data_IF_894043124641
#
_entry.id   IF_894043124641
#
_cell.length_a   1.000
_cell.length_b   1.000
_cell.length_c   1.000
_cell.angle_alpha   90.00
_cell.angle_beta   90.00
_cell.angle_gamma   90.00
#
_symmetry.space_group_name_H-M   'P 1'
#
loop_
_entity.id
_entity.type
_entity.pdbx_description
1 polymer ?
#
# COMPACT_ATOMS: atom_id res chain seq x y z
N UNK A 1 11.09 -9.65 5.27
CA UNK A 1 10.56 -9.04 3.56
C UNK A 1 9.17 -9.86 3.59
N UNK A 2 8.56 -8.92 3.09
CA UNK A 2 7.01 -9.39 2.87
C UNK A 2 6.58 -9.92 1.29
N UNK A 3 6.29 -11.62 1.39
CA UNK A 3 5.75 -12.46 0.83
C UNK A 3 4.36 -11.95 0.66
N UNK A 4 3.90 -11.28 -0.67
CA UNK A 4 2.40 -10.62 -1.12
C UNK A 4 1.98 -11.40 -2.13
N UNK A 5 0.71 -11.96 -2.24
CA UNK A 5 0.53 -12.34 -3.57
C UNK A 5 -0.45 -10.86 -4.40
N UNK A 6 0.04 -10.97 -5.23
CA UNK A 6 -0.42 -9.83 -5.95
C UNK A 6 -1.77 -9.79 -6.46
N UNK A 7 -2.59 -9.42 -6.21
CA UNK A 7 -3.95 -9.07 -6.88
C UNK A 7 -3.83 -8.05 -7.64
N UNK A 8 -5.00 -7.85 -9.18
CA UNK A 8 -5.13 -7.44 -10.00
C UNK A 8 -3.93 -6.53 -9.84
N UNK A 9 -2.66 -6.50 -10.94
CA UNK A 9 -1.59 -4.99 -11.28
C UNK A 9 -2.42 -4.47 -12.33
N UNK A 10 -2.98 -3.32 -12.43
CA UNK A 10 -3.17 -2.39 -13.71
C UNK A 10 -1.88 -1.61 -13.56
N UNK A 11 -0.80 -1.80 -14.47
CA UNK A 11 0.54 -1.64 -15.30
C UNK A 11 0.21 0.04 -15.86
N UNK A 12 1.33 0.63 -15.46
CA UNK A 12 1.23 2.13 -16.01
C UNK A 12 0.67 2.36 -17.70
N UNK A 13 1.80 1.23 -18.05
CA UNK A 13 1.31 1.08 -19.60
C UNK A 13 -0.07 1.11 -20.11
N UNK A 14 -1.33 0.22 -19.18
CA UNK A 14 -2.24 0.07 -19.28
C UNK A 14 -3.70 1.11 -18.72
N UNK A 15 -2.88 2.12 -18.03
CA UNK A 15 -3.74 3.33 -17.40
C UNK A 15 -4.13 4.55 -18.84
N UNK A 16 -5.26 4.30 -19.23
CA UNK A 16 -5.39 4.97 -20.57
C UNK A 16 -5.56 6.52 -19.60
N UNK A 17 -5.53 7.12 -20.22
CA UNK A 17 -4.46 9.27 -19.71
C UNK A 17 -4.25 8.94 -18.27
N UNK A 18 -3.17 8.18 -18.27
CA UNK A 18 -2.37 8.30 -17.10
C UNK A 18 -1.26 9.89 -17.24
N UNK A 19 -1.47 10.69 -15.95
CA UNK A 19 -1.31 11.97 -15.96
C UNK A 19 0.29 12.13 -16.07
N UNK A 20 1.17 13.17 -16.63
CA UNK A 20 2.23 13.46 -16.81
C UNK A 20 3.18 12.86 -15.72
N UNK A 21 3.87 12.40 -15.24
CA UNK A 21 4.91 12.65 -14.04
C UNK A 21 5.86 13.06 -14.04
N UNK A 22 5.44 14.45 -12.42
CA UNK A 22 6.91 15.35 -12.28
C UNK A 22 7.58 14.35 -11.22
N UNK A 23 8.75 14.96 -11.30
CA UNK A 23 9.96 15.05 -10.44
C UNK A 23 9.70 15.08 -9.61
N UNK A 24 8.82 15.71 -8.79
CA UNK A 24 8.51 15.87 -7.18
C UNK A 24 8.13 14.87 -6.06
N UNK A 25 8.63 15.25 -5.46
CA UNK A 25 8.30 13.59 -4.10
C UNK A 25 6.89 13.54 -3.65
N UNK A 26 6.49 12.61 -3.57
CA UNK A 26 5.21 12.26 -2.99
C UNK A 26 4.33 12.20 -1.44
N UNK A 27 3.25 12.77 -1.26
CA UNK A 27 2.78 12.35 -0.06
C UNK A 27 2.68 11.07 0.09
N UNK A 28 2.75 10.32 1.45
CA UNK A 28 2.37 8.90 1.97
C UNK A 28 1.58 9.05 2.82
N UNK A 29 0.21 8.08 2.61
CA UNK A 29 -0.70 8.39 3.47
C UNK A 29 -0.90 6.98 3.52
N UNK A 30 -1.05 6.29 5.10
CA UNK A 30 -1.07 5.34 5.48
C UNK A 30 -2.40 5.15 6.37
N UNK A 31 -4.05 4.33 6.06
CA UNK A 31 -5.42 4.52 6.23
C UNK A 31 -5.66 3.29 6.62
N UNK A 32 -6.13 3.32 7.91
CA UNK A 32 -6.61 1.96 8.67
C UNK A 32 -5.49 1.08 9.41
N UNK A 33 -4.43 1.08 9.42
CA UNK A 33 -3.44 0.83 9.85
C UNK A 33 -3.22 0.79 11.33
N UNK A 34 -4.18 0.24 12.08
CA UNK A 34 -4.62 0.33 13.45
C UNK A 34 -4.29 -0.33 14.49
N UNK A 35 -3.39 -1.79 13.88
CA UNK A 35 -3.10 -2.72 14.71
C UNK A 35 -1.26 -2.73 14.92
N UNK A 36 -1.27 -3.46 16.05
CA UNK A 36 0.69 -3.69 16.48
C UNK A 36 1.38 -3.98 14.64
N UNK A 37 0.39 -4.98 14.40
CA UNK A 37 0.80 -5.57 13.07
C UNK A 37 0.84 -4.84 11.93
N UNK A 38 -0.58 -4.03 11.91
CA UNK A 38 -0.61 -2.98 10.43
C UNK A 38 0.62 -1.83 10.65
N UNK A 39 0.24 -1.57 11.82
CA UNK A 39 1.10 -0.74 12.10
C UNK A 39 3.13 -0.45 11.60
N UNK A 40 3.58 -1.88 12.23
CA UNK A 40 4.67 -2.50 11.71
C UNK A 40 5.00 -2.29 10.06
N UNK A 41 4.14 -3.24 9.32
CA UNK A 41 3.80 -3.22 7.65
C UNK A 41 3.70 -1.67 7.03
N UNK A 42 3.20 -0.76 7.59
CA UNK A 42 2.67 0.32 7.45
C UNK A 42 4.07 1.00 7.34
N UNK A 43 4.97 1.46 8.43
CA UNK A 43 6.12 1.79 8.78
C UNK A 43 7.05 1.21 7.80
N UNK A 44 6.88 0.21 7.29
CA UNK A 44 7.84 -0.72 6.29
C UNK A 44 7.23 -0.02 4.61
N UNK A 45 6.49 0.25 4.63
CA UNK A 45 5.56 0.78 3.21
C UNK A 45 6.02 1.84 2.96
N UNK A 46 5.94 2.76 4.23
CA UNK A 46 6.03 4.04 4.11
C UNK A 46 8.22 4.56 4.39
N UNK A 47 8.86 3.69 4.49
CA UNK A 47 10.56 4.07 4.64
C UNK A 47 10.44 3.07 3.31
N UNK A 48 10.13 2.94 1.87
CA UNK A 48 9.90 2.93 1.11
C UNK A 48 10.29 3.95 0.04
N UNK A 49 9.98 5.38 0.61
CA UNK A 49 9.58 6.68 0.00
C UNK A 49 10.23 7.62 1.22
N UNK A 50 10.97 8.79 -0.08
CA UNK A 50 11.27 10.03 0.79
C UNK A 50 10.27 10.58 1.83
N UNK A 51 11.05 10.69 3.27
CA UNK A 51 10.18 11.10 4.61
C UNK A 51 9.83 12.80 3.76
N UNK A 52 10.64 13.69 2.96
CA UNK A 52 10.18 15.31 2.98
C UNK A 52 8.94 15.38 1.13
N UNK A 53 8.01 15.23 1.69
CA UNK A 53 6.84 15.30 0.87
C UNK A 53 6.84 16.57 -0.20
N UNK A 54 6.92 16.86 -1.25
CA UNK A 54 6.91 18.36 -1.73
C UNK A 54 5.32 18.61 -1.87
N UNK A 55 4.66 19.30 -1.45
CA UNK A 55 3.41 19.39 -1.79
C UNK A 55 2.87 20.13 -3.05
N UNK A 56 3.48 21.18 -3.64
CA UNK A 56 3.77 21.67 -4.75
C UNK A 56 3.38 20.37 -6.22
N UNK A 57 3.86 19.44 -5.73
CA UNK A 57 3.54 18.68 -6.55
C UNK A 57 2.21 17.71 -6.93
N UNK A 58 1.30 17.86 -5.63
CA UNK A 58 0.44 17.30 -5.54
C UNK A 58 0.22 15.90 -5.64
N UNK A 59 1.28 15.12 -5.39
CA UNK A 59 1.82 13.45 -5.42
C UNK A 59 1.14 13.21 -4.37
N UNK A 60 0.23 12.24 -4.34
CA UNK A 60 -0.16 11.50 -3.31
C UNK A 60 0.33 9.94 -3.72
N UNK A 61 0.43 9.32 -2.38
CA UNK A 61 1.02 7.72 -2.27
C UNK A 61 -0.42 7.01 -1.51
N UNK A 62 -1.28 6.25 -1.35
CA UNK A 62 -1.92 5.41 -0.65
C UNK A 62 -1.94 4.63 -0.07
N UNK A 63 -1.76 4.11 0.84
CA UNK A 63 -1.84 2.43 1.34
C UNK A 63 -3.20 2.66 2.52
N UNK A 64 -4.16 1.58 1.81
CA UNK A 64 -5.88 1.57 2.73
C UNK A 64 -5.62 0.37 2.88
N UNK A 65 -5.43 0.21 3.98
CA UNK A 65 -6.15 -1.45 4.61
C UNK A 65 -7.77 -1.76 4.81
N UNK A 66 -7.96 -2.73 4.28
CA UNK A 66 -9.49 -2.84 4.38
C UNK A 66 -9.96 -4.15 3.99
N UNK A 67 -10.95 -5.32 4.65
CA UNK A 67 -10.93 -6.77 4.60
C UNK A 67 -9.67 -7.63 4.12
N UNK A 68 -8.54 -7.61 5.07
CA UNK A 68 -7.19 -7.95 4.92
C UNK A 68 -6.95 -7.90 3.61
N UNK A 69 -7.01 -6.38 3.04
CA UNK A 69 -6.30 -6.57 1.97
C UNK A 69 -5.53 -4.74 2.01
N UNK A 70 -4.44 -4.35 1.30
CA UNK A 70 -3.43 -3.39 1.27
C UNK A 70 -4.18 -2.96 -0.23
N UNK A 71 -4.65 -1.83 -0.64
CA UNK A 71 -5.17 -1.26 -1.22
C UNK A 71 -4.14 -0.04 -1.53
N UNK A 72 -3.17 -0.45 -2.67
CA UNK A 72 -2.04 0.54 -3.09
C UNK A 72 -2.97 1.57 -3.97
N UNK A 73 -2.52 2.77 -4.05
CA UNK A 73 -2.95 4.46 -5.42
C UNK A 73 -1.83 4.87 -5.23
N UNK A 74 -1.79 5.47 -6.17
CA UNK A 74 -0.78 6.48 -6.61
C UNK A 74 -1.65 7.78 -7.75
N UNK A 75 -2.01 8.69 -6.93
CA UNK A 75 -2.33 9.96 -7.57
C UNK A 75 -1.89 11.30 -7.58
N UNK A 76 -2.35 11.99 -8.53
CA UNK A 76 -2.79 13.72 -8.25
C UNK A 76 -3.38 14.46 -7.91
N UNK A 77 -3.48 14.95 -6.67
CA UNK A 77 -4.55 15.77 -6.52
C UNK A 77 -4.64 16.86 -7.05
N UNK A 78 -5.95 17.24 -7.51
CA UNK A 78 -6.29 19.04 -7.84
C UNK A 78 -7.60 19.24 -6.71
N UNK A 79 -7.12 20.72 -6.61
CA UNK A 79 -8.76 21.44 -5.91
C UNK A 79 -9.15 21.87 -6.81
N UNK A 80 -10.36 21.67 -7.04
CA UNK A 80 -11.31 22.26 -8.11
C UNK A 80 -11.94 23.34 -7.22
N UNK A 81 -12.28 23.19 -6.16
CA UNK A 81 -12.54 24.24 -5.21
C UNK A 81 -12.31 23.98 -3.72
N UNK A 82 -12.08 25.23 -2.42
CA UNK A 82 -11.75 24.51 -1.63
C UNK A 82 -12.29 23.29 -0.89
N UNK A 83 -13.42 23.16 -1.06
CA UNK A 83 -14.53 21.82 -0.33
C UNK A 83 -14.21 20.36 -1.77
N UNK A 84 -13.62 20.61 -2.55
CA UNK A 84 -13.68 19.68 -3.55
C UNK A 84 -12.60 19.26 -4.19
N UNK A 85 -11.82 18.00 -4.42
CA UNK A 85 -10.31 18.00 -4.77
C UNK A 85 -11.27 16.72 -5.72
N UNK A 86 -10.23 16.84 -7.10
CA UNK A 86 -10.42 15.39 -8.06
C UNK A 86 -8.93 15.36 -7.68
N UNK A 87 -8.88 13.81 -7.83
CA UNK A 87 -7.84 12.37 -8.17
C UNK A 87 -7.69 12.15 -9.57
N UNK A 88 -6.53 12.46 -10.43
CA UNK A 88 -6.05 11.80 -11.43
C UNK A 88 -4.85 10.72 -10.96
N UNK A 89 -5.15 9.38 -11.79
CA UNK A 89 -4.21 8.77 -11.91
C UNK A 89 -2.79 8.95 -12.23
N UNK A 90 -2.04 8.02 -11.59
CA UNK A 90 -0.34 8.90 -12.03
C UNK A 90 0.62 7.12 -11.91
N UNK A 91 -0.18 6.36 -11.83
CA UNK A 91 0.54 5.39 -11.26
C UNK A 91 0.06 3.99 -11.20
N UNK A 92 0.78 2.85 -11.10
CA UNK A 92 -0.38 1.90 -10.87
C UNK A 92 -0.90 1.17 -10.11
N UNK A 93 -2.46 0.79 -10.18
CA UNK A 93 -2.87 -0.03 -9.11
C UNK A 93 -2.79 -1.98 -8.62
N UNK A 94 -2.99 -1.66 -7.48
CA UNK A 94 -2.46 -2.89 -7.09
C UNK A 94 -3.19 -2.90 -5.55
N UNK A 95 -3.40 -4.72 -5.53
CA UNK A 95 -4.25 -4.99 -4.29
C UNK A 95 -3.21 -5.91 -3.32
N UNK A 96 -2.64 -5.84 -2.33
CA UNK A 96 -1.82 -6.68 -1.51
C UNK A 96 -2.24 -7.56 -0.69
N UNK A 97 -2.21 -8.85 -0.42
CA UNK A 97 -2.57 -9.25 0.62
C UNK A 97 -1.52 -9.55 1.37
N UNK A 98 -1.40 -9.94 2.65
CA UNK A 98 -0.30 -9.90 3.28
C UNK A 98 0.19 -11.46 3.51
N UNK A 99 0.52 -12.31 2.89
CA UNK A 99 1.13 -14.01 3.35
C UNK A 99 1.56 -13.88 4.82
N UNK A 100 3.13 -12.96 5.18
CA UNK A 100 3.86 -13.30 6.02
C UNK A 100 5.18 -12.41 6.34
N UNK A 101 5.36 -12.15 7.46
CA UNK A 101 6.16 -11.44 8.37
C UNK A 101 6.96 -12.48 8.68
N UNK A 102 9.03 -11.38 7.91
CA UNK A 102 10.24 -12.03 8.92
C UNK A 102 11.00 -11.08 9.35
N UNK A 103 11.13 -11.42 10.80
CA UNK A 103 12.51 -10.58 11.12
C UNK A 103 13.84 -10.69 10.36
N UNK A 104 14.27 -9.33 10.24
CA UNK A 104 15.37 -9.22 9.90
C UNK A 104 15.38 -9.13 7.76
N UNK A 105 16.37 -9.96 7.27
CA UNK A 105 16.70 -10.04 5.98
C UNK A 105 16.16 -11.09 5.07
N UNK A 106 15.38 -11.62 3.96
CA UNK A 106 14.97 -12.36 3.60
C UNK A 106 15.66 -13.69 3.67
N UNK A 107 15.14 -14.33 4.49
CA UNK A 107 15.54 -15.88 4.53
C UNK A 107 14.48 -16.61 4.18
N UNK A 108 15.23 -17.69 3.30
CA UNK A 108 14.05 -19.01 2.42
C UNK A 108 14.15 -20.22 3.22
N UNK A 109 15.43 -19.93 4.42
CA UNK A 109 15.43 -21.11 4.85
C UNK A 109 15.35 -21.22 6.11
N UNK A 110 16.37 -20.30 6.92
CA UNK A 110 16.05 -20.07 8.45
C UNK A 110 15.81 -18.74 8.83
N UNK A 111 14.34 -17.98 8.13
CA UNK A 111 13.75 -17.14 8.52
C UNK A 111 13.05 -16.78 9.84
N UNK A 112 13.22 -16.30 10.44
CA UNK A 112 12.48 -16.23 12.04
C UNK A 112 10.77 -14.95 11.18
N UNK A 113 9.74 -16.22 11.37
CA UNK A 113 8.54 -15.73 10.78
C UNK A 113 8.28 -15.14 12.22
N UNK A 114 8.06 -13.46 12.49
CA UNK A 114 6.94 -13.02 13.31
C UNK A 114 5.66 -13.02 12.87
N UNK A 115 5.29 -13.34 11.74
CA UNK A 115 3.58 -13.48 11.34
C UNK A 115 3.73 -14.40 10.02
N UNK A 116 2.54 -15.49 10.02
CA UNK A 116 2.27 -16.01 8.91
C UNK A 116 0.86 -16.53 9.10
N UNK A 117 0.12 -15.67 8.07
CA UNK A 117 -0.81 -16.35 7.46
C UNK A 117 -1.32 -17.79 7.10
N UNK A 118 -1.78 -18.07 8.08
CA UNK A 118 -2.34 -19.93 8.37
C UNK A 118 -3.73 -19.47 7.44
N UNK A 119 -4.04 -19.92 6.39
CA UNK A 119 -4.93 -20.18 5.57
C UNK A 119 -6.23 -20.89 6.12
N UNK A 120 -5.51 -22.18 6.58
CA UNK A 120 -6.81 -23.28 6.77
C UNK A 120 -7.55 -22.70 8.17
N UNK A 121 -6.80 -22.15 8.95
CA UNK A 121 -6.92 -21.47 10.55
C UNK A 121 -7.98 -20.27 10.62
N UNK A 122 -7.25 -19.19 9.29
CA UNK A 122 -7.49 -18.39 9.47
C UNK A 122 -8.65 -17.32 8.50
N UNK A 123 -8.88 -18.47 7.77
CA UNK A 123 -9.90 -18.34 6.31
C UNK A 123 -10.98 -18.84 6.49
N UNK A 124 -11.15 -19.51 8.03
CA UNK A 124 -12.60 -20.28 8.42
C UNK A 124 -13.50 -19.25 8.62
N UNK A 125 -13.82 -18.12 8.57
CA UNK A 125 -14.61 -16.96 8.25
C UNK A 125 -14.55 -15.92 7.77
N UNK A 126 -15.73 -15.38 6.58
CA UNK A 126 -15.28 -14.22 5.63
C UNK A 126 -15.43 -12.89 6.38
N UNK A 127 -15.88 -13.19 7.64
CA UNK A 127 -16.44 -12.01 8.98
C UNK A 127 -15.21 -11.42 9.65
N UNK A 128 -14.07 -12.28 9.82
CA UNK A 128 -12.71 -12.14 10.63
C UNK A 128 -11.77 -11.92 9.79
N UNK A 129 -11.17 -11.11 10.32
CA UNK A 129 -10.31 -9.97 9.55
C UNK A 129 -8.88 -10.28 10.61
N UNK A 130 -7.74 -10.69 9.78
CA UNK A 130 -6.81 -11.55 10.96
C UNK A 130 -5.70 -10.68 11.26
N UNK A 131 -5.47 -9.19 11.25
CA UNK A 131 -4.37 -8.41 10.64
C UNK A 131 -5.10 -6.88 11.49
#
# INVERSE_FOLDING_TARGET
MLSSVLFPVAQLTEIKKAGETTSHLPEVILNNFNTRLRLTVGRMFASLFPHDPQFNGRRVITFHYQRDFIFFRHHRYQFRNEKKCGLHELGPRFTLKLRSIQKGTFDSKFGEYEWMHKRHEMDTSRRKFNL
#
